data_IF_888242617144
#
_entry.id   IF_888242617144
#
_cell.length_a   1.000
_cell.length_b   1.000
_cell.length_c   1.000
_cell.angle_alpha   90.00
_cell.angle_beta   90.00
_cell.angle_gamma   90.00
#
_symmetry.space_group_name_H-M   'P 1'
#
loop_
_entity.id
_entity.type
_entity.pdbx_description
1 polymer ?
#
# COMPACT_ATOMS: atom_id res chain seq x y z
N UNK A 1 -6.82 5.25 -25.76
CA UNK A 1 -6.07 4.79 -24.66
C UNK A 1 -5.90 5.15 -23.61
N UNK A 2 -5.88 4.45 -22.31
CA UNK A 2 -5.99 5.54 -21.01
C UNK A 2 -4.51 5.92 -20.83
N UNK A 3 -4.79 7.00 -21.16
CA UNK A 3 -2.81 7.52 -20.64
C UNK A 3 -2.54 7.70 -19.21
N UNK A 4 -1.45 6.96 -19.10
CA UNK A 4 -1.05 6.70 -17.41
C UNK A 4 -0.95 8.68 -16.73
N UNK A 5 -1.63 8.56 -15.87
CA UNK A 5 -1.42 10.00 -15.14
C UNK A 5 -0.26 10.12 -14.56
N UNK A 6 -0.15 11.43 -15.28
CA UNK A 6 1.52 12.21 -14.66
C UNK A 6 1.36 13.75 -14.92
N UNK A 7 -0.44 13.84 -14.01
CA UNK A 7 -0.60 15.62 -14.02
C UNK A 7 -0.91 15.13 -12.01
N UNK A 8 -0.50 16.45 -11.51
CA UNK A 8 -1.35 16.64 -10.36
C UNK A 8 -2.52 17.47 -10.78
N UNK A 9 -3.66 16.74 -10.28
CA UNK A 9 -4.88 17.29 -10.41
C UNK A 9 -5.89 18.14 -9.20
N UNK A 10 -6.73 18.93 -9.38
CA UNK A 10 -6.89 20.29 -8.25
C UNK A 10 -7.27 18.91 -6.98
N UNK A 11 -7.49 17.92 -6.94
CA UNK A 11 -7.86 16.92 -6.32
C UNK A 11 -6.98 16.50 -5.23
N UNK A 12 -5.77 16.44 -5.78
CA UNK A 12 -4.42 15.74 -6.04
C UNK A 12 -3.60 17.00 -4.88
N UNK A 13 -3.62 18.12 -4.92
CA UNK A 13 -3.40 19.30 -4.34
C UNK A 13 -4.50 19.15 -3.26
N UNK A 14 -6.03 19.42 -3.19
CA UNK A 14 -6.51 19.07 -2.14
C UNK A 14 -6.45 18.15 -0.93
N UNK A 15 -5.55 16.69 -1.34
CA UNK A 15 -5.29 15.91 -0.83
C UNK A 15 -4.02 15.72 0.38
N UNK A 16 -2.69 16.64 -1.42
CA UNK A 16 -1.63 16.94 -0.33
C UNK A 16 -2.02 17.56 0.88
N UNK A 17 -2.85 18.75 0.64
CA UNK A 17 -2.92 20.06 2.17
C UNK A 17 -3.10 19.16 3.26
N UNK A 18 -4.13 18.05 2.71
CA UNK A 18 -4.74 17.23 4.31
C UNK A 18 -3.72 16.24 4.95
N UNK A 19 -2.62 15.81 3.80
CA UNK A 19 -1.55 15.28 4.57
C UNK A 19 -0.89 15.89 5.04
N UNK A 20 -0.40 16.99 4.89
CA UNK A 20 0.75 18.01 5.63
C UNK A 20 0.16 18.40 6.83
N UNK A 21 -1.33 18.90 6.58
CA UNK A 21 -2.16 19.18 7.89
C UNK A 21 -1.89 18.41 9.17
N UNK A 22 -2.00 16.92 8.92
CA UNK A 22 -1.88 15.76 9.67
C UNK A 22 -0.39 14.80 9.89
N UNK A 23 0.55 15.43 9.24
CA UNK A 23 1.86 15.03 9.39
C UNK A 23 3.03 15.43 9.64
N UNK A 24 2.77 16.13 10.33
CA UNK A 24 3.44 17.30 11.15
C UNK A 24 4.36 16.57 12.30
N UNK A 25 5.70 16.43 12.52
CA UNK A 25 6.30 15.89 13.53
C UNK A 25 7.07 16.89 14.63
N UNK A 26 6.64 17.45 15.71
CA UNK A 26 7.45 18.18 16.70
C UNK A 26 8.98 18.06 16.45
N UNK A 27 9.98 18.85 15.47
CA UNK A 27 11.53 18.56 16.06
C UNK A 27 12.35 18.29 17.21
N UNK A 28 11.54 18.64 18.40
CA UNK A 28 11.72 18.76 19.70
C UNK A 28 11.92 17.65 20.27
N UNK A 29 10.76 16.76 19.65
CA UNK A 29 10.77 15.31 19.95
C UNK A 29 12.15 14.45 19.47
N UNK A 30 12.90 14.67 18.59
CA UNK A 30 13.85 13.99 18.04
C UNK A 30 15.12 14.11 18.82
N UNK A 31 15.15 15.28 19.76
CA UNK A 31 16.19 15.42 20.78
C UNK A 31 15.16 14.99 22.31
N UNK A 32 14.24 14.64 22.48
CA UNK A 32 14.13 14.34 23.44
C UNK A 32 13.95 12.93 23.49
N UNK A 33 13.53 12.09 22.43
CA UNK A 33 13.64 10.84 22.17
C UNK A 33 15.16 10.25 21.91
N UNK A 34 16.03 11.00 21.97
CA UNK A 34 17.74 10.21 21.27
C UNK A 34 17.65 9.46 20.02
N UNK A 35 16.89 10.04 19.33
CA UNK A 35 17.13 9.93 17.60
C UNK A 35 18.30 9.02 17.25
N UNK A 36 18.89 8.16 17.07
CA UNK A 36 19.99 8.02 16.29
C UNK A 36 20.54 7.83 14.94
N UNK A 37 21.05 8.06 14.42
CA UNK A 37 21.15 8.47 12.45
C UNK A 37 21.46 6.38 11.91
N UNK A 38 21.85 5.52 12.75
CA UNK A 38 22.49 4.16 12.55
C UNK A 38 21.07 3.45 12.89
N UNK A 39 21.12 2.07 11.94
CA UNK A 39 20.03 1.35 12.67
C UNK A 39 20.51 0.30 13.84
N UNK A 40 21.13 0.16 14.52
CA UNK A 40 22.00 -0.92 15.25
C UNK A 40 22.41 0.05 16.20
N UNK A 41 22.39 -0.13 17.67
CA UNK A 41 23.38 0.33 18.95
C UNK A 41 24.34 -0.99 19.13
N UNK A 42 25.83 -0.33 19.31
CA UNK A 42 27.06 -1.04 19.56
C UNK A 42 26.81 -2.23 20.11
N UNK A 43 25.78 -2.62 21.16
CA UNK A 43 25.01 -3.74 21.75
C UNK A 43 24.40 -4.62 21.13
N UNK A 44 23.94 -4.19 19.76
CA UNK A 44 23.13 -4.97 18.63
C UNK A 44 21.72 -5.25 18.50
N UNK A 45 21.42 -4.14 19.47
CA UNK A 45 20.11 -3.80 19.66
C UNK A 45 19.56 -2.39 18.33
N UNK A 46 18.20 -2.55 17.93
CA UNK A 46 17.83 -1.54 17.43
C UNK A 46 17.73 -0.20 17.76
N UNK A 47 18.17 0.77 17.15
CA UNK A 47 18.01 2.30 17.52
C UNK A 47 16.90 2.68 16.82
N UNK A 48 16.51 4.21 17.61
CA UNK A 48 15.22 4.56 17.33
C UNK A 48 15.89 5.53 15.95
N UNK A 49 15.52 5.11 14.62
CA UNK A 49 16.37 6.27 13.91
C UNK A 49 15.63 6.95 13.00
N UNK A 50 14.29 7.31 13.42
CA UNK A 50 13.38 8.01 13.37
C UNK A 50 12.04 8.32 13.82
N UNK A 51 10.93 9.27 13.43
CA UNK A 51 9.78 9.39 14.26
C UNK A 51 8.77 8.81 13.04
N UNK A 52 7.61 8.58 13.22
CA UNK A 52 6.76 8.23 12.49
C UNK A 52 5.27 8.35 13.02
N UNK A 53 4.56 8.88 12.77
CA UNK A 53 2.99 8.77 13.34
C UNK A 53 1.74 8.05 12.79
N UNK A 54 2.28 7.29 11.30
CA UNK A 54 1.94 6.22 10.86
C UNK A 54 1.19 5.15 10.90
N UNK A 55 1.88 4.51 11.70
CA UNK A 55 1.67 3.20 12.46
C UNK A 55 2.55 3.22 13.71
N UNK A 56 1.86 2.36 14.88
CA UNK A 56 2.39 1.35 16.02
C UNK A 56 2.23 0.75 16.11
N UNK A 57 3.45 -0.38 16.44
CA UNK A 57 3.22 -2.12 16.42
C UNK A 57 3.76 -1.32 18.47
N UNK A 58 3.34 -2.64 19.30
CA UNK A 58 3.82 -2.33 20.72
C UNK A 58 3.52 -4.12 21.02
N UNK A 59 4.67 -4.43 21.20
CA UNK A 59 4.95 -5.55 22.02
C UNK A 59 5.66 -5.86 23.45
N UNK A 60 6.02 -4.96 23.68
CA UNK A 60 6.90 -4.89 24.71
C UNK A 60 5.86 -3.64 25.58
N UNK A 61 6.05 -3.29 26.72
CA UNK A 61 5.76 -2.32 28.02
C UNK A 61 7.02 -1.93 28.63
N UNK A 62 7.23 -0.75 29.03
CA UNK A 62 8.09 -0.41 30.30
C UNK A 62 7.50 -0.39 31.45
N UNK A 63 7.89 -0.74 32.52
CA UNK A 63 7.32 -1.17 33.87
C UNK A 63 8.55 -1.18 34.77
N UNK A 64 8.74 0.02 35.67
CA UNK A 64 9.36 0.07 36.38
C UNK A 64 10.87 0.04 35.76
N UNK A 65 11.35 1.26 34.44
CA UNK A 65 12.32 1.09 33.50
C UNK A 65 12.94 0.03 33.19
N UNK A 66 11.87 -0.91 33.23
CA UNK A 66 12.17 -2.63 32.38
C UNK A 66 11.58 -2.84 31.43
N UNK A 67 11.90 -3.46 30.35
CA UNK A 67 10.90 -3.75 29.30
C UNK A 67 10.06 -5.42 29.34
N UNK A 68 8.88 -5.25 29.11
CA UNK A 68 8.09 -6.65 30.25
C UNK A 68 7.62 -6.98 28.85
N UNK A 69 7.27 -7.75 28.18
CA UNK A 69 6.66 -8.63 27.26
C UNK A 69 4.93 -8.33 27.50
N UNK A 70 4.32 -8.36 26.37
CA UNK A 70 2.76 -7.42 26.67
C UNK A 70 2.05 -8.38 25.33
N UNK A 71 0.88 -7.98 25.21
CA UNK A 71 -0.16 -8.46 24.31
C UNK A 71 -0.02 -7.82 23.11
N UNK A 72 0.17 -8.36 22.55
CA UNK A 72 0.81 -7.23 20.75
C UNK A 72 -0.25 -6.21 20.44
N UNK A 73 -0.25 -5.14 20.06
CA UNK A 73 -1.01 -4.53 19.69
C UNK A 73 -0.67 -3.82 18.58
N UNK A 74 -1.17 -2.99 17.11
CA UNK A 74 -1.13 -2.41 15.96
C UNK A 74 -2.28 -0.78 16.26
N UNK A 75 -1.08 0.02 15.93
CA UNK A 75 -2.54 1.11 15.47
C UNK A 75 -2.05 1.47 14.26
N UNK A 76 -2.84 2.44 13.67
CA UNK A 76 -2.90 3.34 12.36
C UNK A 76 -3.57 4.44 12.91
N UNK A 77 -2.47 5.45 12.90
CA UNK A 77 -2.90 7.04 13.20
C UNK A 77 -3.70 6.51 14.73
N UNK A 78 -3.57 6.54 15.41
CA UNK A 78 -3.73 6.33 17.04
C UNK A 78 -4.89 5.14 16.93
N UNK A 79 -6.04 4.36 15.84
CA UNK A 79 -6.63 4.01 15.96
C UNK A 79 -6.52 2.70 16.00
N UNK A 80 -6.93 1.39 17.32
CA UNK A 80 -6.58 -0.24 17.27
C UNK A 80 -6.99 -0.39 16.11
N UNK A 81 -6.30 -1.26 15.22
CA UNK A 81 -6.37 -2.17 14.15
C UNK A 81 -7.50 -2.86 14.32
N UNK A 82 -8.20 -3.70 15.95
CA UNK A 82 -8.76 -4.30 16.10
C UNK A 82 -10.42 -3.43 16.03
N UNK A 83 -10.25 -2.30 16.02
CA UNK A 83 -11.71 -1.51 16.29
C UNK A 83 -11.88 -1.26 15.06
N UNK A 84 -10.83 -1.06 13.90
CA UNK A 84 -11.24 -0.65 12.45
C UNK A 84 -11.85 -1.82 11.62
N UNK A 85 -11.03 -2.99 11.91
CA UNK A 85 -11.45 -4.42 11.42
C UNK A 85 -12.89 -4.68 12.03
N UNK A 86 -13.27 -4.48 13.36
CA UNK A 86 -14.57 -4.46 13.68
C UNK A 86 -15.97 -4.04 12.87
N UNK A 87 -14.96 -2.71 12.43
CA UNK A 87 -16.05 -1.89 12.18
C UNK A 87 -16.66 -2.44 10.68
N UNK A 88 -15.48 -2.58 9.95
CA UNK A 88 -15.44 -3.02 8.92
C UNK A 88 -16.39 -4.33 8.32
N UNK A 89 -15.88 -5.63 9.69
CA UNK A 89 -17.10 -7.00 9.59
C UNK A 89 -18.29 -6.39 9.92
N UNK A 90 -18.99 -5.83 10.83
CA UNK A 90 -20.04 -5.19 11.18
C UNK A 90 -20.93 -4.73 10.44
N UNK A 91 -20.23 -3.67 9.73
CA UNK A 91 -20.91 -3.02 8.23
C UNK A 91 -21.09 -3.52 7.37
N UNK A 92 -20.42 -4.91 7.25
CA UNK A 92 -20.80 -5.80 5.83
C UNK A 92 -19.84 -5.28 4.73
N UNK A 93 -18.51 -4.14 5.02
CA UNK A 93 -17.74 -3.75 3.82
C UNK A 93 -16.53 -3.79 3.74
N UNK A 94 -15.93 -3.49 2.71
CA UNK A 94 -14.55 -3.20 2.56
C UNK A 94 -13.82 -2.55 2.95
N UNK A 95 -12.37 -2.18 3.82
CA UNK A 95 -11.90 -1.86 4.60
C UNK A 95 -10.25 -1.25 4.01
N UNK A 96 -10.12 -1.84 2.96
CA UNK A 96 -8.61 -1.41 2.33
C UNK A 96 -8.37 -0.07 2.04
N UNK A 97 -9.13 0.76 1.27
CA UNK A 97 -9.39 1.89 0.79
C UNK A 97 -9.48 3.21 1.96
N UNK A 98 -10.22 2.48 2.45
CA UNK A 98 -10.66 3.50 3.92
C UNK A 98 -9.08 4.07 4.76
N UNK A 99 -8.54 2.05 4.86
CA UNK A 99 -7.46 2.22 5.61
C UNK A 99 -6.23 3.09 4.87
N UNK A 100 -6.30 2.57 3.73
CA UNK A 100 -5.59 3.56 2.64
C UNK A 100 -6.05 5.00 2.91
N UNK A 101 -6.82 5.52 2.68
CA UNK A 101 -7.02 6.90 3.22
C UNK A 101 -6.64 7.66 4.89
N UNK A 102 -6.52 6.58 5.16
CA UNK A 102 -6.45 7.11 6.50
C UNK A 102 -4.80 7.16 7.06
N UNK A 103 -3.93 6.20 6.69
CA UNK A 103 -3.13 5.71 6.61
C UNK A 103 -2.00 7.36 5.96
N UNK A 104 -2.40 7.51 4.27
CA UNK A 104 -1.79 8.98 4.00
C UNK A 104 -2.64 10.22 4.17
N UNK A 105 -3.54 10.36 5.09
CA UNK A 105 -4.03 11.01 5.53
C UNK A 105 -4.30 11.68 6.42
N UNK A 106 -4.24 10.80 7.65
CA UNK A 106 -4.06 11.06 9.50
C UNK A 106 -5.38 10.90 9.20
N UNK A 107 -6.55 10.85 9.07
CA UNK A 107 -7.79 10.73 9.11
C UNK A 107 -8.94 9.51 8.69
N UNK A 108 -10.15 9.49 9.61
CA UNK A 108 -10.88 8.41 8.64
C UNK A 108 -11.76 9.58 7.71
N UNK A 109 -12.31 9.10 6.43
CA UNK A 109 -13.12 9.43 5.67
C UNK A 109 -14.39 9.84 6.37
N UNK A 110 -15.07 10.77 5.55
CA UNK A 110 -16.55 10.48 5.55
C UNK A 110 -16.89 9.47 4.25
N UNK A 111 -18.16 9.60 4.35
CA UNK A 111 -18.85 8.35 3.36
C UNK A 111 -18.65 9.29 1.99
N UNK A 112 -18.50 10.49 1.97
CA UNK A 112 -18.35 11.24 0.38
C UNK A 112 -16.78 10.96 0.20
N UNK A 113 -16.02 11.55 1.38
CA UNK A 113 -14.41 11.20 0.96
C UNK A 113 -14.58 9.88 0.41
N UNK A 114 -14.79 9.01 1.41
CA UNK A 114 -14.51 7.59 1.02
C UNK A 114 -15.11 7.26 -0.73
N UNK A 115 -16.33 7.99 -0.98
CA UNK A 115 -16.67 7.40 -2.19
C UNK A 115 -15.90 7.96 -3.13
N UNK A 116 -15.59 9.40 -3.53
CA UNK A 116 -14.77 10.00 -3.80
C UNK A 116 -13.18 9.22 -4.26
N UNK A 117 -12.40 9.12 -3.06
CA UNK A 117 -11.35 8.59 -2.78
C UNK A 117 -11.48 6.95 -3.91
N UNK A 118 -12.33 6.08 -3.60
CA UNK A 118 -12.62 5.15 -4.33
C UNK A 118 -12.53 5.24 -5.87
N UNK A 119 -13.38 5.89 -6.33
CA UNK A 119 -13.05 6.57 -7.72
C UNK A 119 -11.70 6.85 -8.44
N UNK A 120 -11.28 7.79 -7.55
CA UNK A 120 -9.81 8.44 -7.85
C UNK A 120 -9.18 7.01 -8.34
N UNK A 121 -8.65 6.20 -6.96
CA UNK A 121 -8.11 4.73 -7.40
C UNK A 121 -8.73 4.00 -8.70
N UNK A 122 -10.20 3.90 -8.05
CA UNK A 122 -9.93 3.08 -9.62
C UNK A 122 -10.22 3.95 -11.04
N UNK A 123 -10.31 5.18 -11.09
CA UNK A 123 -9.98 5.72 -12.61
C UNK A 123 -8.36 5.78 -12.56
N UNK A 124 -7.23 5.47 -11.48
CA UNK A 124 -6.02 5.33 -12.15
C UNK A 124 -5.28 3.59 -12.04
N UNK A 125 -6.31 2.99 -12.06
CA UNK A 125 -5.83 1.54 -12.27
C UNK A 125 -6.37 0.99 -13.94
N UNK A 126 -5.27 1.38 -13.98
CA UNK A 126 -4.62 0.89 -15.49
C UNK A 126 -2.99 0.97 -15.91
N UNK A 127 -2.55 0.69 -16.51
CA UNK A 127 -1.49 0.30 -17.12
C UNK A 127 -1.02 0.73 -18.44
N UNK A 128 0.16 1.93 -18.73
CA UNK A 128 0.19 2.11 -19.93
C UNK A 128 0.35 1.29 -21.05
N UNK A 129 -0.39 1.60 -22.37
CA UNK A 129 -0.74 0.70 -23.66
C UNK A 129 0.77 -0.12 -23.77
N UNK A 130 0.11 -1.52 -23.96
CA UNK A 130 1.29 -2.25 -24.44
C UNK A 130 2.20 -2.72 -23.23
N UNK A 131 2.22 -2.05 -21.78
CA UNK A 131 2.94 -2.14 -20.66
C UNK A 131 2.87 -4.08 -19.97
N UNK A 132 1.73 -4.50 -20.18
CA UNK A 132 1.81 -5.94 -20.08
C UNK A 132 2.41 -6.99 -21.13
N UNK A 133 2.53 -6.35 -21.89
CA UNK A 133 3.38 -7.03 -23.38
C UNK A 133 4.19 -7.24 -23.13
N UNK A 134 5.05 -5.88 -23.37
CA UNK A 134 6.13 -5.29 -23.66
C UNK A 134 7.13 -5.42 -22.10
N UNK A 135 6.52 -5.42 -21.07
CA UNK A 135 7.86 -5.28 -20.03
C UNK A 135 6.98 -6.26 -19.21
N UNK A 136 6.07 -6.84 -19.00
CA UNK A 136 5.65 -7.83 -17.69
C UNK A 136 6.06 -9.02 -18.25
N UNK A 137 5.37 -9.12 -19.78
CA UNK A 137 5.70 -10.70 -20.61
C UNK A 137 6.58 -10.89 -20.80
N UNK A 138 7.48 -9.97 -21.49
CA UNK A 138 8.55 -10.15 -22.52
C UNK A 138 10.00 -10.58 -21.63
N UNK A 139 10.06 -10.45 -20.24
CA UNK A 139 10.84 -10.66 -19.58
C UNK A 139 10.97 -11.71 -17.89
N UNK A 140 9.94 -12.94 -18.36
CA UNK A 140 9.41 -13.28 -17.25
C UNK A 140 10.54 -13.83 -16.69
N UNK A 141 10.52 -13.59 -15.08
CA UNK A 141 11.27 -14.87 -14.32
C UNK A 141 11.41 -15.77 -13.32
N UNK A 142 11.91 -16.10 -12.50
CA UNK A 142 11.83 -17.02 -11.83
C UNK A 142 11.53 -16.35 -10.09
N UNK A 143 11.89 -15.01 -10.47
CA UNK A 143 11.64 -14.30 -8.85
C UNK A 143 10.71 -13.36 -9.47
N UNK A 144 9.40 -13.42 -8.52
CA UNK A 144 8.18 -12.63 -9.09
C UNK A 144 8.37 -11.06 -8.33
N UNK A 145 9.52 -10.87 -7.03
CA UNK A 145 9.42 -9.65 -6.34
C UNK A 145 10.26 -8.80 -7.28
N UNK A 146 11.29 -9.17 -8.18
CA UNK A 146 11.94 -8.88 -9.58
C UNK A 146 11.51 -8.54 -10.54
N UNK A 147 11.03 -9.25 -11.31
CA UNK A 147 9.90 -8.99 -11.95
C UNK A 147 8.66 -7.59 -11.68
N UNK A 148 8.40 -8.08 -10.30
CA UNK A 148 7.36 -6.55 -9.62
C UNK A 148 8.56 -5.29 -9.78
N UNK A 149 9.32 -5.42 -9.01
CA UNK A 149 10.62 -4.24 -8.88
C UNK A 149 10.81 -3.44 -10.12
N UNK A 150 11.08 -4.39 -11.42
CA UNK A 150 11.19 -3.77 -12.82
C UNK A 150 10.25 -3.15 -13.15
N UNK A 151 8.72 -3.67 -13.14
CA UNK A 151 8.02 -2.99 -13.51
C UNK A 151 7.65 -1.50 -12.96
N UNK A 152 7.69 -1.16 -11.69
CA UNK A 152 7.88 -0.02 -10.98
C UNK A 152 9.21 0.93 -12.11
N UNK A 153 10.44 0.10 -11.77
CA UNK A 153 10.85 1.15 -12.36
C UNK A 153 10.95 0.99 -13.72
N UNK A 154 10.37 0.65 -14.48
CA UNK A 154 9.58 1.05 -15.87
C UNK A 154 8.77 2.03 -15.91
N UNK A 155 8.02 1.68 -15.36
CA UNK A 155 7.39 3.23 -14.74
C UNK A 155 7.40 4.38 -14.98
N UNK A 156 8.77 4.60 -14.03
CA UNK A 156 9.16 5.94 -14.41
C UNK A 156 9.94 6.11 -15.79
N UNK A 157 9.61 5.81 -16.53
CA UNK A 157 9.96 5.88 -18.08
C UNK A 157 8.94 6.49 -18.80
N UNK A 158 7.36 6.54 -18.13
CA UNK A 158 6.17 7.12 -18.72
C UNK A 158 5.68 8.46 -17.86
N UNK A 159 6.58 8.99 -16.52
CA UNK A 159 6.32 9.17 -16.01
C UNK A 159 6.81 10.63 -16.35
N UNK A 160 5.83 11.92 -17.27
CA UNK A 160 6.58 12.81 -17.46
C UNK A 160 7.39 13.82 -16.14
N UNK A 161 7.15 13.41 -15.21
CA UNK A 161 7.86 14.67 -13.89
C UNK A 161 8.37 13.29 -12.83
N UNK A 162 9.36 12.55 -13.26
CA UNK A 162 9.36 11.51 -12.19
C UNK A 162 9.99 11.69 -11.12
N UNK A 163 11.18 12.76 -11.69
CA UNK A 163 12.51 13.30 -10.32
C UNK A 163 11.65 14.72 -9.58
N UNK A 164 10.48 15.34 -9.84
CA UNK A 164 10.04 16.57 -8.58
C UNK A 164 9.19 15.94 -7.73
N UNK A 165 9.78 15.98 -6.43
CA UNK A 165 10.13 15.56 -5.14
C UNK A 165 8.93 16.61 -4.90
N UNK A 166 8.43 17.34 -5.32
CA UNK A 166 7.24 18.11 -4.58
C UNK A 166 5.83 16.96 -3.73
N UNK A 167 6.12 17.79 -2.93
CA UNK A 167 4.42 16.45 -2.17
C UNK A 167 3.59 16.66 -2.81
N UNK A 168 2.60 17.75 -3.78
CA UNK A 168 2.13 17.28 -4.78
C UNK A 168 2.39 16.56 -6.14
N UNK A 169 3.74 16.09 -6.19
CA UNK A 169 3.59 14.99 -7.39
C UNK A 169 4.34 14.03 -6.59
N UNK A 170 4.88 13.76 -5.47
CA UNK A 170 4.96 12.57 -4.64
C UNK A 170 3.81 11.88 -4.11
N UNK A 171 2.40 12.70 -3.68
CA UNK A 171 1.15 12.19 -3.39
C UNK A 171 0.75 11.48 -4.70
N UNK A 172 0.59 12.34 -5.65
CA UNK A 172 0.44 11.28 -7.22
C UNK A 172 1.07 10.18 -7.42
N UNK A 173 2.42 9.89 -7.24
CA UNK A 173 2.85 9.30 -7.55
C UNK A 173 2.82 8.05 -6.71
N UNK A 174 2.19 8.41 -5.21
CA UNK A 174 1.83 7.34 -4.91
C UNK A 174 0.56 6.55 -4.54
N UNK A 175 -0.78 7.28 -5.04
CA UNK A 175 -1.90 7.13 -5.82
C UNK A 175 -2.17 6.41 -7.06
N UNK A 176 -0.73 6.45 -7.83
CA UNK A 176 -1.11 5.56 -8.89
C UNK A 176 -0.24 4.63 -8.75
N UNK A 177 0.63 4.45 -7.95
CA UNK A 177 1.38 2.87 -7.63
C UNK A 177 0.28 2.44 -7.10
N UNK A 178 -0.52 2.94 -5.87
CA UNK A 178 -1.14 2.03 -4.79
C UNK A 178 -2.63 1.01 -5.83
N UNK A 179 -2.96 2.26 -6.88
CA UNK A 179 -3.35 2.03 -8.00
C UNK A 179 -3.64 0.74 -8.52
N UNK A 180 -2.07 0.80 -9.42
CA UNK A 180 -1.57 -0.70 -10.00
C UNK A 180 -0.75 -1.64 -10.09
N UNK A 181 -0.40 -1.03 -8.63
CA UNK A 181 0.13 -2.44 -7.67
C UNK A 181 -0.33 -3.77 -7.96
N UNK A 182 -1.65 -3.69 -7.49
CA UNK A 182 -2.44 -5.54 -7.86
C UNK A 182 -2.60 -5.52 -9.17
N UNK A 183 -2.63 -4.62 -10.02
CA UNK A 183 -2.31 -5.41 -11.20
C UNK A 183 -0.54 -6.02 -12.18
N UNK A 184 0.01 -5.56 -11.55
CA UNK A 184 1.79 -5.54 -11.72
C UNK A 184 1.82 -6.77 -10.91
N UNK A 185 1.41 -7.10 -9.61
CA UNK A 185 1.42 -8.11 -9.19
C UNK A 185 0.55 -9.61 -9.66
N UNK A 186 -0.20 -9.55 -10.05
CA UNK A 186 -1.44 -10.58 -10.47
C UNK A 186 -0.55 -10.31 -12.29
N UNK A 187 -0.30 -9.88 -12.72
CA UNK A 187 0.05 -9.90 -14.20
C UNK A 187 1.71 -10.33 -14.12
N UNK A 188 2.30 -10.60 -13.30
CA UNK A 188 3.57 -10.71 -12.77
C UNK A 188 3.37 -12.10 -12.41
N UNK A 189 2.54 -12.57 -11.74
CA UNK A 189 2.54 -13.95 -11.19
C UNK A 189 1.72 -14.94 -12.47
N UNK A 190 0.68 -14.00 -13.13
CA UNK A 190 -0.06 -14.56 -14.36
C UNK A 190 1.26 -14.90 -15.37
N UNK A 191 2.30 -14.19 -15.92
CA UNK A 191 3.72 -14.56 -16.57
C UNK A 191 4.26 -15.55 -16.20
N UNK A 192 4.81 -15.74 -14.39
CA UNK A 192 5.68 -16.56 -13.85
C UNK A 192 4.92 -18.30 -14.32
N UNK A 193 3.49 -17.88 -13.86
CA UNK A 193 2.96 -19.02 -14.38
C UNK A 193 2.79 -19.74 -15.54
N UNK A 194 2.96 -18.73 -16.30
CA UNK A 194 2.69 -19.27 -17.59
C UNK A 194 4.19 -19.84 -18.36
N UNK A 195 5.07 -19.06 -17.97
CA UNK A 195 6.69 -18.88 -18.89
C UNK A 195 7.37 -20.27 -17.97
N UNK A 196 7.17 -20.03 -16.80
CA UNK A 196 8.18 -20.88 -15.70
C UNK A 196 7.33 -22.17 -15.39
N UNK A 197 5.98 -22.36 -14.99
CA UNK A 197 5.32 -23.49 -14.49
C UNK A 197 4.72 -24.24 -15.67
N UNK A 198 4.65 -23.07 -16.88
CA UNK A 198 4.00 -23.91 -18.29
C UNK A 198 2.31 -23.70 -18.07
N UNK A 199 1.63 -23.29 -17.34
CA UNK A 199 0.15 -23.03 -17.28
C UNK A 199 -0.24 -22.07 -18.23
N UNK A 200 -1.85 -21.94 -18.47
CA UNK A 200 -2.49 -21.41 -19.29
C UNK A 200 -2.39 -20.02 -18.63
N UNK A 201 -2.69 -18.91 -20.00
CA UNK A 201 -2.03 -17.12 -19.19
C UNK A 201 -3.53 -16.98 -19.23
N UNK A 202 -3.57 -16.19 -18.67
CA UNK A 202 -5.05 -15.68 -17.81
C UNK A 202 -4.65 -14.11 -17.89
N UNK A 203 -5.28 -13.17 -18.54
CA UNK A 203 -4.81 -11.11 -18.42
C UNK A 203 -6.70 -10.94 -18.36
N UNK A 204 -6.95 -10.53 -17.20
CA UNK A 204 -8.09 -10.28 -16.81
C UNK A 204 -7.94 -8.04 -16.65
N UNK A 205 -8.36 -8.21 -17.32
CA UNK A 205 -8.44 -6.40 -16.94
C UNK A 205 -9.03 -5.99 -14.90
N UNK A 206 -9.16 -5.37 -14.76
CA UNK A 206 -9.69 -4.73 -13.39
C UNK A 206 -11.48 -3.91 -13.79
N UNK A 207 -11.73 -4.16 -12.99
CA UNK A 207 -13.57 -3.57 -12.98
C UNK A 207 -13.08 -2.19 -12.23
N UNK A 208 -13.58 -1.24 -12.32
CA UNK A 208 -14.11 0.20 -11.29
C UNK A 208 -15.06 0.00 -10.33
N UNK A 209 -15.78 -0.28 -10.86
CA UNK A 209 -16.95 -1.10 -9.58
C UNK A 209 -16.69 -1.45 -8.32
N UNK A 210 -15.79 -2.39 -8.38
CA UNK A 210 -15.00 -3.34 -7.30
C UNK A 210 -13.72 -2.65 -6.93
N UNK A 211 -13.91 -3.26 -5.38
CA UNK A 211 -13.17 -3.02 -4.36
C UNK A 211 -11.13 -3.45 -4.81
N UNK A 212 -10.70 -3.25 -4.33
CA UNK A 212 -9.17 -3.97 -4.37
C UNK A 212 -8.95 -5.28 -4.12
N UNK A 213 -9.10 -5.72 -3.37
CA UNK A 213 -9.09 -6.72 -3.04
C UNK A 213 -10.07 -7.92 -3.87
N UNK A 214 -11.43 -7.61 -4.77
CA UNK A 214 -12.29 -8.15 -5.36
C UNK A 214 -11.41 -8.17 -7.03
N UNK A 215 -10.73 -7.21 -7.10
CA UNK A 215 -10.05 -6.98 -8.33
C UNK A 215 -8.83 -8.21 -8.30
N UNK A 216 -8.25 -8.02 -7.39
CA UNK A 216 -6.95 -9.14 -7.68
C UNK A 216 -7.31 -10.45 -7.79
N UNK A 217 -8.59 -11.10 -6.67
CA UNK A 217 -9.08 -12.26 -6.93
C UNK A 217 -9.90 -12.62 -8.48
N UNK A 218 -10.36 -11.82 -8.95
CA UNK A 218 -11.04 -11.34 -10.12
C UNK A 218 -10.17 -11.35 -11.08
N UNK A 219 -8.99 -10.82 -11.08
CA UNK A 219 -7.95 -10.90 -12.34
C UNK A 219 -6.76 -11.85 -11.74
N UNK A 220 -6.62 -12.67 -10.93
CA UNK A 220 -5.74 -13.87 -10.70
C UNK A 220 -6.37 -15.47 -10.66
N UNK A 221 -7.89 -15.21 -11.18
CA UNK A 221 -8.68 -16.70 -11.51
C UNK A 221 -8.54 -16.64 -13.35
N UNK A 222 -8.44 -17.88 -13.28
CA UNK A 222 -9.11 -18.15 -14.72
C UNK A 222 -10.91 -18.02 -14.97
N UNK A 223 -11.45 -18.29 -13.88
CA UNK A 223 -13.21 -17.88 -14.84
C UNK A 223 -13.13 -16.97 -13.98
N UNK A 224 -12.55 -15.89 -13.55
CA UNK A 224 -12.94 -14.67 -12.78
C UNK A 224 -13.67 -14.49 -12.05
N UNK A 225 -14.27 -15.63 -11.23
CA UNK A 225 -15.24 -16.36 -9.80
C UNK A 225 -14.29 -15.88 -8.28
N UNK A 226 -15.26 -15.40 -7.05
CA UNK A 226 -14.26 -15.67 -6.53
C UNK A 226 -15.84 -15.15 -4.96
N UNK A 227 -15.34 -15.81 -3.91
CA UNK A 227 -16.81 -15.67 -3.09
C UNK A 227 -16.45 -14.39 -2.45
N UNK A 228 -17.81 -14.00 -1.62
CA UNK A 228 -17.95 -12.50 -0.61
C UNK A 228 -17.05 -13.12 0.09
N UNK A 229 -16.65 -14.20 0.88
CA UNK A 229 -15.73 -14.26 2.29
C UNK A 229 -14.47 -14.14 1.96
N UNK A 230 -14.26 -14.81 0.73
CA UNK A 230 -12.80 -14.57 0.07
C UNK A 230 -12.24 -13.22 -0.31
N UNK A 231 -12.97 -12.57 -0.89
CA UNK A 231 -12.72 -11.17 -0.52
C UNK A 231 -12.55 -10.45 0.40
N UNK A 232 -13.61 -10.61 1.11
CA UNK A 232 -13.37 -9.80 2.90
C UNK A 232 -12.11 -10.20 3.10
N UNK A 233 -11.61 -11.89 3.22
CA UNK A 233 -10.64 -12.38 4.11
C UNK A 233 -9.05 -11.46 3.66
N UNK A 234 -9.09 -11.34 2.45
CA UNK A 234 -8.18 -10.52 1.28
C UNK A 234 -7.90 -9.32 1.64
N UNK A 235 -8.89 -8.85 1.80
CA UNK A 235 -9.08 -7.01 1.78
C UNK A 235 -8.52 -7.20 3.70
N UNK A 236 -9.42 -8.26 4.43
CA UNK A 236 -8.20 -7.97 6.17
C UNK A 236 -7.22 -8.04 5.85
N UNK A 237 -6.50 -9.28 5.15
CA UNK A 237 -5.02 -9.69 5.02
C UNK A 237 -4.20 -8.15 4.51
N UNK A 238 -4.86 -7.42 3.58
CA UNK A 238 -4.02 -6.48 3.12
C UNK A 238 -4.17 -5.17 3.63
N UNK A 239 -5.45 -4.47 5.06
CA UNK A 239 -5.22 -4.38 5.57
C UNK A 239 -3.95 -4.26 6.85
N UNK A 240 -3.98 -5.55 7.33
CA UNK A 240 -3.13 -5.98 8.23
C UNK A 240 -1.51 -5.97 7.91
N UNK A 241 -1.33 -5.66 6.90
CA UNK A 241 0.11 -5.87 6.01
C UNK A 241 0.30 -4.34 5.49
N UNK A 242 -0.76 -3.49 5.91
CA UNK A 242 -0.76 -1.82 5.48
C UNK A 242 0.74 -1.09 6.27
N UNK A 243 1.28 -1.20 7.45
CA UNK A 243 1.95 -1.00 8.14
C UNK A 243 4.02 -1.28 7.29
N UNK A 244 4.58 -0.39 8.14
CA UNK A 244 5.55 -0.40 7.85
C UNK A 244 6.84 -1.41 8.47
N UNK A 245 6.08 -1.58 9.85
CA UNK A 245 6.80 -2.15 11.04
C UNK A 245 6.83 -4.07 10.85
N UNK A 246 6.38 -4.70 10.14
CA UNK A 246 6.07 -5.88 9.58
C UNK A 246 7.18 -6.62 8.85
N UNK A 247 7.70 -5.77 7.63
CA UNK A 247 9.00 -5.92 7.41
C UNK A 247 10.14 -6.10 7.58
N UNK A 248 10.61 -5.49 9.01
CA UNK A 248 11.94 -5.46 9.24
C UNK A 248 11.81 -6.75 10.37
N UNK A 249 10.82 -7.51 11.10
CA UNK A 249 10.17 -8.63 11.61
C UNK A 249 10.80 -9.87 10.67
N UNK A 250 10.78 -9.87 9.60
CA UNK A 250 10.85 -10.98 8.85
C UNK A 250 12.32 -11.22 8.09
N UNK A 251 13.43 -10.13 8.35
CA UNK A 251 14.81 -10.39 8.18
C UNK A 251 15.09 -11.27 8.91
N UNK A 252 15.71 -12.46 8.85
CA UNK A 252 16.57 -13.70 9.37
C UNK A 252 17.37 -13.04 9.98
#
# INVERSE_FOLDING_TARGET
MAEFNTKVTPEIERLTQECKDHSSIDLSLYGKYDVKRGLRDINGKGVLAGLTQVSNVQAVKVVDGKEVPCAGSLYYRGYNIKDLTAGFVRDNRFGFEETTYLLLYGKLPDRKELEDFQKLLANQRSLPTNFVRDVIMKAPGGDIMNALSRSVLTLYSYDNNPDDISLPNVMRQCLNLISVFPLLSVYGYQAYNHYVRGKSLYIHNPKKELSTAENILRMLRPDKKYTDLEAKILDLALILRSEEHTSELQSP
#
